data_IF_688228772965
#
_entry.id   IF_688228772965
#
_cell.length_a   1.000
_cell.length_b   1.000
_cell.length_c   1.000
_cell.angle_alpha   90.00
_cell.angle_beta   90.00
_cell.angle_gamma   90.00
#
_symmetry.space_group_name_H-M   'P 1'
#
loop_
_entity.id
_entity.type
_entity.pdbx_description
1 polymer ?
#
# COMPACT_ATOMS: atom_id res chain seq x y z
N UNK A 1 4.15 34.06 49.73
CA UNK A 1 4.45 33.23 48.73
C UNK A 1 5.45 32.15 48.92
N UNK A 2 5.07 30.62 49.29
CA UNK A 2 6.01 29.74 49.59
C UNK A 2 6.93 30.08 48.94
N UNK A 3 8.41 29.94 48.87
CA UNK A 3 9.83 29.67 48.19
C UNK A 3 9.76 28.43 47.14
N UNK A 4 9.66 28.23 45.83
CA UNK A 4 9.79 27.46 45.20
C UNK A 4 10.99 26.31 45.93
N UNK A 5 11.42 26.46 46.21
CA UNK A 5 12.67 25.53 47.40
C UNK A 5 11.67 24.75 48.18
N UNK A 6 10.81 25.21 48.63
CA UNK A 6 9.98 24.89 49.71
C UNK A 6 9.22 23.76 49.46
N UNK A 7 8.90 24.70 48.30
CA UNK A 7 7.49 23.22 47.16
C UNK A 7 8.46 22.49 46.66
N UNK A 8 9.41 22.10 46.31
CA UNK A 8 10.41 20.95 45.37
C UNK A 8 10.73 19.94 46.63
N UNK A 9 10.55 20.58 48.04
CA UNK A 9 11.15 19.63 49.18
C UNK A 9 10.07 19.16 49.98
N UNK A 10 8.93 19.45 50.12
CA UNK A 10 7.71 18.67 50.13
C UNK A 10 7.40 17.97 49.15
N UNK A 11 7.70 18.02 47.96
CA UNK A 11 7.26 17.20 47.08
C UNK A 11 8.45 15.81 47.13
N UNK A 12 9.98 16.43 47.54
CA UNK A 12 10.62 14.61 47.51
C UNK A 12 10.36 14.31 48.80
N UNK A 13 10.27 15.16 50.08
CA UNK A 13 9.02 14.05 51.11
C UNK A 13 7.86 13.41 50.45
N UNK A 14 7.04 13.89 49.87
CA UNK A 14 5.79 12.84 49.30
C UNK A 14 6.46 11.84 48.87
N UNK A 15 7.43 11.87 47.78
CA UNK A 15 7.89 10.74 46.72
C UNK A 15 8.14 10.10 48.00
N UNK A 16 9.15 9.86 49.03
CA UNK A 16 9.96 9.33 49.90
C UNK A 16 8.96 8.55 50.60
N UNK A 17 7.34 8.57 50.69
CA UNK A 17 6.29 7.68 51.16
C UNK A 17 5.89 6.90 50.22
N UNK A 18 6.14 7.05 49.22
CA UNK A 18 5.62 6.14 48.28
C UNK A 18 6.85 4.85 47.87
N UNK A 19 6.40 3.62 48.27
CA UNK A 19 7.03 2.42 48.88
C UNK A 19 7.70 2.66 47.22
N UNK A 20 9.45 1.80 46.74
CA UNK A 20 10.12 1.81 45.39
C UNK A 20 9.25 0.68 45.27
N UNK A 21 8.53 -0.19 45.53
CA UNK A 21 8.40 -1.32 45.43
C UNK A 21 6.87 -1.15 44.00
N UNK A 22 6.44 0.04 44.13
CA UNK A 22 5.15 0.63 43.18
C UNK A 22 6.02 1.04 41.70
N UNK A 23 7.42 1.41 41.98
CA UNK A 23 7.77 2.16 41.50
C UNK A 23 9.31 1.23 40.16
N UNK A 24 9.54 0.40 40.97
CA UNK A 24 10.45 -0.87 40.30
C UNK A 24 9.80 -1.25 39.17
N UNK A 25 10.18 -1.04 38.63
CA UNK A 25 10.26 -1.96 37.00
C UNK A 25 10.36 -2.85 37.23
N UNK A 26 9.27 -4.02 37.28
CA UNK A 26 9.47 -5.43 37.32
C UNK A 26 9.74 -5.69 35.91
N UNK A 27 10.91 -5.90 35.46
CA UNK A 27 11.29 -6.41 34.29
C UNK A 27 10.34 -7.55 33.71
N UNK A 28 8.96 -7.00 33.15
CA UNK A 28 7.60 -7.65 32.85
C UNK A 28 8.73 -8.36 31.79
N UNK A 29 8.98 -9.54 31.51
CA UNK A 29 9.73 -9.99 30.23
C UNK A 29 7.94 -10.45 29.50
N UNK A 30 7.73 -9.13 28.63
CA UNK A 30 6.58 -9.41 27.74
C UNK A 30 6.84 -10.17 26.39
N UNK A 31 6.75 -11.31 27.08
CA UNK A 31 6.52 -12.13 25.21
C UNK A 31 5.96 -11.19 24.30
N UNK A 32 6.82 -10.84 23.46
CA UNK A 32 7.00 -10.61 21.93
C UNK A 32 5.80 -11.30 21.00
N UNK A 33 5.64 -12.89 21.23
CA UNK A 33 4.32 -13.30 20.52
C UNK A 33 2.86 -12.71 20.79
N UNK A 34 2.29 -11.68 21.73
CA UNK A 34 1.36 -11.23 22.23
C UNK A 34 1.47 -10.02 21.98
N UNK A 35 2.65 -9.76 20.99
CA UNK A 35 2.76 -8.12 20.67
C UNK A 35 2.55 -7.98 18.90
N UNK A 36 1.29 -7.26 18.62
CA UNK A 36 1.44 -6.95 17.20
C UNK A 36 2.63 -6.36 16.32
N UNK A 37 3.37 -7.31 15.65
CA UNK A 37 4.54 -6.62 14.54
C UNK A 37 4.00 -5.17 14.15
N UNK A 38 4.02 -4.10 14.68
CA UNK A 38 3.70 -3.14 13.85
C UNK A 38 4.55 -2.85 13.01
N UNK A 39 3.98 -2.37 11.65
CA UNK A 39 4.92 -2.51 10.26
C UNK A 39 5.43 -0.55 10.10
N UNK A 40 5.23 0.28 11.29
CA UNK A 40 5.35 1.28 11.78
C UNK A 40 6.92 1.28 12.36
N UNK A 41 7.51 -0.12 12.77
CA UNK A 41 9.14 -0.41 13.22
C UNK A 41 9.83 0.08 11.97
N UNK A 42 9.52 -0.17 10.95
CA UNK A 42 10.25 -0.20 9.55
C UNK A 42 10.30 0.98 9.14
N UNK A 43 9.00 2.09 8.91
CA UNK A 43 9.10 3.39 9.34
C UNK A 43 9.93 3.96 10.52
N UNK A 44 9.80 4.22 11.49
CA UNK A 44 10.56 4.51 12.60
C UNK A 44 11.93 4.67 11.97
N UNK A 45 12.53 2.88 11.68
CA UNK A 45 13.71 3.05 11.24
C UNK A 45 14.33 3.77 10.09
N UNK A 46 13.43 3.56 8.97
CA UNK A 46 13.22 4.65 8.04
C UNK A 46 13.82 6.18 8.54
N UNK A 47 12.97 6.56 8.93
CA UNK A 47 12.75 7.95 9.82
C UNK A 47 14.48 8.69 10.55
N UNK A 48 15.05 6.99 11.57
CA UNK A 48 15.99 7.71 12.22
C UNK A 48 17.20 7.66 11.64
N UNK A 49 16.70 6.37 10.39
CA UNK A 49 18.01 6.73 9.42
C UNK A 49 18.02 7.71 8.62
N UNK A 50 17.08 8.61 8.17
CA UNK A 50 16.78 9.81 7.95
C UNK A 50 17.57 10.70 8.15
N UNK A 51 16.98 10.98 9.70
CA UNK A 51 18.07 12.30 10.47
C UNK A 51 19.44 11.65 10.92
N UNK A 52 19.63 10.67 10.72
CA UNK A 52 21.50 9.83 10.81
C UNK A 52 22.31 10.50 9.86
N UNK A 53 21.30 10.12 8.62
CA UNK A 53 22.21 10.59 7.24
C UNK A 53 21.84 12.13 6.86
N UNK A 54 21.21 12.49 7.98
CA UNK A 54 21.10 14.44 7.66
C UNK A 54 22.22 15.18 8.17
N UNK A 55 22.44 14.53 9.74
CA UNK A 55 23.04 14.26 10.93
C UNK A 55 25.02 14.44 10.10
N UNK A 56 25.40 13.01 8.99
CA UNK A 56 26.52 12.66 8.83
C UNK A 56 26.80 14.03 7.61
N UNK A 57 25.34 14.29 6.87
CA UNK A 57 26.05 15.54 5.93
C UNK A 57 25.85 16.94 6.72
N UNK A 58 25.82 17.13 7.79
CA UNK A 58 25.93 18.26 8.44
C UNK A 58 26.87 18.65 9.45
N UNK A 59 27.74 16.91 9.70
CA UNK A 59 29.07 17.03 10.76
C UNK A 59 30.40 17.72 9.46
N UNK A 60 30.55 18.78 10.07
CA UNK A 60 31.96 19.43 9.55
C UNK A 60 33.40 18.74 9.32
N UNK A 61 32.93 17.47 10.25
CA UNK A 61 34.55 16.85 9.89
C UNK A 61 34.72 16.25 8.92
N UNK A 62 33.39 16.09 8.35
CA UNK A 62 33.18 15.13 6.92
C UNK A 62 33.49 15.64 5.84
N UNK A 63 33.08 17.18 5.56
CA UNK A 63 33.06 17.59 5.05
C UNK A 63 34.16 18.64 4.33
N UNK A 64 35.39 18.35 4.71
CA UNK A 64 36.80 18.78 4.38
C UNK A 64 37.04 18.79 2.55
N UNK A 65 36.27 18.55 2.20
CA UNK A 65 36.86 17.87 0.54
C UNK A 65 35.85 17.88 -0.40
N UNK A 66 34.09 18.58 -0.16
CA UNK A 66 33.21 18.44 -1.15
C UNK A 66 32.32 19.95 -1.65
N UNK A 67 32.88 20.31 -2.44
CA UNK A 67 32.34 21.46 -3.24
C UNK A 67 30.45 21.29 -2.88
N UNK A 68 30.40 22.43 -2.96
CA UNK A 68 28.36 22.84 -2.86
C UNK A 68 28.48 23.08 -4.10
N UNK A 69 27.83 22.08 -5.08
CA UNK A 69 26.46 22.38 -5.64
C UNK A 69 25.97 21.61 -5.88
N UNK A 70 24.10 21.48 -5.39
CA UNK A 70 22.95 20.64 -6.00
C UNK A 70 21.80 21.94 -5.56
N UNK A 71 21.57 22.64 -6.30
CA UNK A 71 19.88 23.28 -6.55
C UNK A 71 19.05 22.47 -6.45
N UNK A 72 18.78 21.23 -5.66
CA UNK A 72 17.13 20.75 -6.12
C UNK A 72 15.80 21.39 -6.77
N UNK A 73 15.77 20.66 -8.03
CA UNK A 73 14.46 21.69 -8.77
C UNK A 73 14.12 20.49 -8.37
N UNK A 74 12.60 20.61 -7.47
CA UNK A 74 11.78 19.97 -7.36
C UNK A 74 10.26 20.93 -6.88
N UNK A 75 10.66 21.85 -7.93
CA UNK A 75 9.22 22.60 -8.17
C UNK A 75 8.51 22.06 -9.51
N UNK A 76 7.35 21.17 -9.39
CA UNK A 76 6.54 21.22 -10.75
C UNK A 76 5.19 20.61 -9.55
N UNK A 77 4.72 22.30 -9.47
CA UNK A 77 3.30 22.31 -9.83
C UNK A 77 2.84 23.84 -9.38
N UNK A 78 2.97 24.39 -10.56
CA UNK A 78 2.39 25.80 -10.74
C UNK A 78 2.03 26.10 -12.33
N UNK A 79 0.87 26.28 -11.81
CA UNK A 79 -0.36 26.45 -12.91
C UNK A 79 -0.02 27.61 -14.09
N UNK A 80 -0.43 26.61 -15.33
CA UNK A 80 0.08 27.35 -16.59
C UNK A 80 -0.89 28.65 -16.92
N UNK A 81 -0.75 29.51 -16.39
CA UNK A 81 -1.28 31.01 -17.07
C UNK A 81 -0.55 31.77 -17.65
N UNK A 82 -0.46 31.72 -19.13
CA UNK A 82 0.72 31.89 -19.99
C UNK A 82 0.32 33.24 -20.22
N UNK A 83 1.40 34.82 -19.89
CA UNK A 83 1.47 35.50 -20.30
C UNK A 83 2.41 35.61 -21.15
N UNK A 84 2.79 36.68 -21.84
CA UNK A 84 2.85 37.23 -23.23
C UNK A 84 5.11 36.72 -23.63
N UNK A 85 5.03 36.27 -24.68
CA UNK A 85 6.36 36.45 -25.43
C UNK A 85 6.47 37.81 -26.04
N UNK A 86 7.08 38.37 -25.41
CA UNK A 86 8.05 39.92 -26.03
C UNK A 86 9.21 40.25 -24.48
N UNK A 87 9.29 40.32 -23.39
CA UNK A 87 10.75 40.33 -22.78
C UNK A 87 12.10 40.01 -23.22
N UNK A 88 12.43 39.93 -23.99
CA UNK A 88 13.91 38.87 -23.77
C UNK A 88 14.58 40.02 -24.85
N UNK A 89 14.38 41.09 -25.43
CA UNK A 89 15.36 41.30 -26.62
C UNK A 89 15.98 42.63 -25.44
N UNK A 90 17.17 42.24 -24.68
CA UNK A 90 18.12 43.27 -24.38
C UNK A 90 19.25 42.36 -22.82
N UNK A 91 19.88 42.18 -23.26
CA UNK A 91 21.86 42.16 -22.59
C UNK A 91 22.63 41.44 -23.08
N UNK A 92 23.68 42.38 -23.76
CA UNK A 92 25.00 42.01 -24.27
C UNK A 92 25.61 41.14 -23.36
N UNK A 93 26.92 40.73 -24.36
CA UNK A 93 28.14 40.68 -23.54
C UNK A 93 28.52 38.86 -23.42
N UNK A 94 29.27 38.44 -24.70
CA UNK A 94 29.90 37.34 -24.68
C UNK A 94 31.25 37.71 -24.06
N UNK A 95 31.39 37.15 -22.95
CA UNK A 95 32.36 36.47 -22.14
C UNK A 95 33.19 35.15 -22.75
N UNK A 96 34.06 34.73 -23.36
CA UNK A 96 34.33 33.53 -24.03
C UNK A 96 35.44 33.31 -23.16
N UNK A 97 34.26 32.29 -22.21
CA UNK A 97 34.80 31.56 -21.59
C UNK A 97 35.73 30.24 -22.13
N UNK A 98 37.42 30.62 -21.56
CA UNK A 98 38.19 29.65 -22.08
C UNK A 98 37.88 27.75 -22.12
N UNK A 99 37.89 26.77 -23.31
CA UNK A 99 37.41 25.83 -23.44
C UNK A 99 38.56 24.80 -22.16
N UNK A 100 37.01 24.24 -21.22
CA UNK A 100 37.77 23.18 -20.30
C UNK A 100 38.50 22.38 -19.98
N UNK A 101 39.50 22.16 -19.38
CA UNK A 101 41.06 21.45 -19.64
C UNK A 101 40.40 19.88 -20.11
N UNK A 102 41.28 19.20 -21.20
CA UNK A 102 41.02 18.40 -21.68
C UNK A 102 40.49 16.93 -20.78
N UNK A 103 41.44 17.01 -19.50
CA UNK A 103 40.87 15.98 -18.39
C UNK A 103 39.40 16.20 -17.86
N UNK A 104 39.02 17.33 -17.91
CA UNK A 104 37.54 17.55 -17.10
C UNK A 104 36.75 16.82 -18.33
N UNK A 105 36.90 16.87 -19.68
CA UNK A 105 36.02 16.33 -20.56
C UNK A 105 36.22 14.72 -20.26
N UNK A 106 37.31 14.41 -19.85
CA UNK A 106 37.31 13.19 -19.57
C UNK A 106 36.64 12.63 -18.18
N UNK A 107 37.00 13.52 -17.28
CA UNK A 107 35.96 13.38 -15.98
C UNK A 107 34.11 13.03 -16.24
N UNK A 108 34.01 14.03 -17.30
CA UNK A 108 32.54 13.82 -17.57
C UNK A 108 31.83 13.05 -18.41
N UNK A 109 32.79 12.34 -19.23
CA UNK A 109 32.93 10.92 -19.67
C UNK A 109 32.67 9.83 -19.29
N UNK A 110 33.67 10.42 -18.11
CA UNK A 110 33.13 9.28 -17.09
C UNK A 110 32.38 9.04 -16.32
N UNK A 111 31.70 10.27 -15.48
CA UNK A 111 30.37 10.65 -15.10
C UNK A 111 29.00 10.17 -16.17
N UNK A 112 29.09 10.09 -17.37
CA UNK A 112 28.03 10.11 -18.43
C UNK A 112 27.84 8.63 -17.92
N UNK A 113 29.29 8.10 -18.72
CA UNK A 113 29.24 5.91 -18.27
C UNK A 113 28.95 5.57 -17.11
N UNK A 114 28.91 5.98 -15.80
CA UNK A 114 28.48 5.69 -14.40
C UNK A 114 27.59 5.90 -14.81
N UNK A 115 26.58 7.05 -15.21
CA UNK A 115 24.94 7.29 -14.76
C UNK A 115 24.97 6.67 -15.58
N UNK A 116 25.06 6.25 -17.35
CA UNK A 116 24.23 5.73 -17.89
C UNK A 116 24.48 3.92 -17.40
N UNK A 117 25.06 3.47 -17.15
CA UNK A 117 25.77 2.20 -16.16
C UNK A 117 24.60 2.01 -15.26
N UNK A 118 24.45 2.80 -14.40
CA UNK A 118 23.16 3.15 -13.15
C UNK A 118 21.64 3.41 -13.96
N UNK A 119 21.59 4.30 -15.02
CA UNK A 119 20.14 3.65 -15.17
C UNK A 119 20.13 2.64 -16.33
N UNK A 120 20.97 1.87 -16.43
CA UNK A 120 20.71 0.67 -17.53
C UNK A 120 20.63 -0.08 -16.75
N UNK A 121 21.05 -0.57 -15.14
CA UNK A 121 20.86 -1.06 -13.68
C UNK A 121 20.20 -1.05 -12.81
N UNK A 122 19.37 0.22 -13.33
CA UNK A 122 17.87 0.64 -12.79
C UNK A 122 16.27 0.16 -13.73
N UNK A 123 16.33 -0.21 -14.93
CA UNK A 123 15.81 -0.21 -15.79
C UNK A 123 15.50 -1.83 -16.14
N UNK A 124 16.88 -2.36 -15.64
CA UNK A 124 17.32 -4.15 -15.51
C UNK A 124 17.68 -4.23 -14.33
N UNK A 125 17.04 -4.37 -13.62
CA UNK A 125 17.63 -5.19 -12.43
C UNK A 125 18.37 -6.58 -12.36
N UNK A 126 19.18 -6.86 -13.22
CA UNK A 126 19.84 -8.26 -13.53
C UNK A 126 20.86 -7.99 -14.48
N UNK A 127 22.07 -8.49 -13.64
CA UNK A 127 23.39 -8.08 -14.38
C UNK A 127 23.25 -8.86 -15.57
N UNK A 128 23.83 -8.74 -16.87
CA UNK A 128 24.09 -9.20 -18.09
C UNK A 128 24.69 -11.02 -17.36
N UNK A 129 25.17 -10.89 -16.60
CA UNK A 129 26.43 -12.39 -16.44
C UNK A 129 25.36 -13.41 -15.08
N UNK A 130 24.04 -13.15 -14.96
CA UNK A 130 22.98 -13.90 -14.01
C UNK A 130 22.28 -14.11 -14.90
N UNK A 131 22.10 -14.10 -16.00
CA UNK A 131 21.39 -14.43 -17.38
C UNK A 131 21.66 -15.58 -17.65
N UNK A 132 22.41 -16.24 -17.65
CA UNK A 132 23.06 -17.62 -18.23
C UNK A 132 22.26 -18.85 -17.38
N UNK A 133 21.73 -19.57 -17.69
CA UNK A 133 20.90 -20.51 -17.67
C UNK A 133 21.37 -21.60 -16.87
N UNK A 134 22.91 -21.96 -16.43
CA UNK A 134 23.48 -22.37 -15.67
C UNK A 134 23.37 -22.12 -13.87
N UNK A 135 23.50 -20.80 -14.23
CA UNK A 135 23.70 -19.77 -12.93
C UNK A 135 22.26 -20.25 -12.13
N UNK A 136 21.49 -19.87 -13.05
CA UNK A 136 19.71 -20.18 -12.54
C UNK A 136 19.39 -21.57 -11.91
N UNK A 137 19.76 -22.42 -12.59
CA UNK A 137 19.78 -23.98 -12.34
C UNK A 137 20.69 -24.49 -11.34
N UNK A 138 22.27 -23.90 -11.06
CA UNK A 138 22.90 -23.35 -9.31
C UNK A 138 22.14 -22.91 -8.20
N UNK A 139 21.18 -21.74 -8.86
CA UNK A 139 20.54 -21.19 -7.47
C UNK A 139 19.43 -21.64 -6.84
N UNK A 140 18.44 -22.58 -7.94
CA UNK A 140 17.58 -23.47 -7.75
C UNK A 140 17.92 -24.29 -6.94
N UNK A 141 19.16 -25.18 -6.75
CA UNK A 141 19.70 -26.40 -6.21
C UNK A 141 20.31 -25.79 -4.89
N UNK A 142 20.81 -24.65 -4.63
CA UNK A 142 20.96 -24.13 -3.63
C UNK A 142 19.52 -23.93 -2.49
N UNK A 143 18.54 -23.60 -2.90
CA UNK A 143 17.22 -23.30 -2.27
C UNK A 143 16.72 -24.19 -2.24
N UNK A 144 16.65 -25.48 -3.19
CA UNK A 144 16.18 -26.86 -2.58
C UNK A 144 17.08 -27.45 -1.13
N UNK A 145 18.12 -27.34 -1.01
CA UNK A 145 19.13 -28.28 -0.43
C UNK A 145 18.74 -27.48 0.93
N UNK A 146 18.26 -25.74 1.04
CA UNK A 146 18.29 -24.82 2.45
C UNK A 146 16.88 -25.04 2.58
N UNK A 147 16.04 -25.66 2.69
CA UNK A 147 15.01 -25.69 2.60
C UNK A 147 14.44 -26.86 3.64
N UNK A 148 14.09 -26.78 4.62
CA UNK A 148 13.90 -27.64 5.39
C UNK A 148 12.15 -28.86 5.28
N UNK A 149 12.34 -30.02 4.71
CA UNK A 149 10.93 -30.53 4.46
C UNK A 149 9.81 -30.24 5.44
N UNK A 150 9.17 -29.25 5.49
CA UNK A 150 7.94 -29.27 6.34
C UNK A 150 6.84 -30.71 6.01
N UNK A 151 7.07 -31.45 7.08
CA UNK A 151 6.07 -32.38 7.22
C UNK A 151 5.10 -31.52 7.56
N UNK A 152 4.38 -32.06 6.47
CA UNK A 152 2.40 -31.52 6.72
C UNK A 152 2.29 -32.70 7.46
N UNK A 153 1.32 -31.89 9.23
CA UNK A 153 0.65 -32.85 9.75
C UNK A 153 -0.90 -32.81 9.47
N UNK A 154 -1.60 -33.46 8.63
CA UNK A 154 -3.05 -33.95 8.21
C UNK A 154 -4.03 -33.29 9.41
N UNK A 155 -3.83 -32.02 10.29
CA UNK A 155 -4.88 -32.02 11.42
C UNK A 155 -6.37 -32.03 10.83
N UNK A 156 -7.23 -33.08 10.97
CA UNK A 156 -8.50 -33.09 10.63
C UNK A 156 -9.16 -32.03 11.88
N UNK A 157 -9.79 -30.96 11.45
CA UNK A 157 -11.07 -30.12 11.92
C UNK A 157 -12.29 -30.62 11.32
N UNK A 158 -13.21 -30.93 12.82
CA UNK A 158 -14.68 -31.40 11.98
C UNK A 158 -15.36 -29.90 11.92
N UNK A 159 -16.67 -30.37 10.98
CA UNK A 159 -17.11 -29.41 10.37
C UNK A 159 -18.16 -29.22 11.48
N UNK A 160 -18.52 -28.07 12.12
CA UNK A 160 -19.49 -28.36 13.38
C UNK A 160 -20.76 -27.15 12.53
N UNK A 161 -22.14 -27.82 12.38
CA UNK A 161 -22.67 -26.78 11.82
C UNK A 161 -23.84 -26.65 12.37
N UNK A 162 -23.66 -25.15 12.70
CA UNK A 162 -24.70 -24.26 12.85
C UNK A 162 -26.31 -24.21 12.38
N UNK A 163 -26.90 -24.77 13.70
CA UNK A 163 -27.96 -25.01 13.52
C UNK A 163 -28.82 -23.91 14.37
N UNK A 164 -29.18 -22.47 13.70
CA UNK A 164 -30.06 -21.64 14.76
C UNK A 164 -31.45 -22.13 14.03
N UNK A 165 -32.13 -22.70 14.99
CA UNK A 165 -33.11 -22.44 15.19
C UNK A 165 -33.66 -21.12 15.81
N UNK A 166 -34.82 -20.99 15.01
CA UNK A 166 -35.85 -19.81 15.91
C UNK A 166 -36.21 -19.82 17.33
N UNK A 167 -35.98 -19.56 18.31
CA UNK A 167 -36.58 -19.44 19.74
C UNK A 167 -38.01 -18.09 19.57
N UNK A 168 -38.76 -17.98 19.01
CA UNK A 168 -40.16 -16.98 19.54
C UNK A 168 -40.46 -17.40 20.83
N UNK A 169 -40.20 -16.18 21.87
CA UNK A 169 -40.69 -15.50 23.33
C UNK A 169 -41.92 -15.72 23.01
N UNK A 170 -42.63 -16.50 23.63
CA UNK A 170 -43.87 -16.18 23.58
C UNK A 170 -44.25 -15.48 25.37
N UNK A 171 -45.01 -14.53 24.77
CA UNK A 171 -45.40 -13.38 25.98
C UNK A 171 -47.11 -14.23 26.70
N UNK A 172 -46.86 -14.09 27.99
CA UNK A 172 -47.85 -15.18 29.17
C UNK A 172 -47.77 -13.42 29.89
N UNK A 173 -49.03 -13.38 29.92
CA UNK A 173 -50.03 -12.43 30.53
C UNK A 173 -50.00 -13.10 31.75
N UNK A 174 -49.41 -12.24 32.75
CA UNK A 174 -50.03 -12.96 34.08
C UNK A 174 -50.33 -11.64 34.96
N UNK A 175 -51.50 -11.12 35.72
CA UNK A 175 -51.97 -10.00 36.29
C UNK A 175 -50.97 -9.89 37.58
N UNK A 176 -50.68 -9.77 38.41
CA UNK A 176 -50.83 -9.17 39.48
C UNK A 176 -49.84 -7.36 40.16
N UNK A 177 -50.67 -6.58 40.60
CA UNK A 177 -51.06 -5.64 41.89
C UNK A 177 -49.67 -5.08 41.75
N UNK A 178 -50.22 -3.55 42.06
CA UNK A 178 -49.40 -2.34 42.23
C UNK A 178 -49.00 -2.36 43.71
N UNK A 179 -47.56 -2.19 43.64
CA UNK A 179 -46.79 -1.65 44.27
C UNK A 179 -45.83 -0.75 43.43
N UNK A 180 -45.82 0.62 43.65
CA UNK A 180 -45.38 1.36 43.52
C UNK A 180 -43.56 1.19 43.55
N UNK A 181 -43.02 0.28 42.77
CA UNK A 181 -41.68 0.13 42.57
C UNK A 181 -40.84 0.88 41.46
N UNK A 182 -40.66 1.46 41.68
CA UNK A 182 -39.61 2.85 41.07
C UNK A 182 -38.89 1.56 39.81
N UNK A 183 -39.70 1.11 38.67
CA UNK A 183 -39.14 0.64 37.72
C UNK A 183 -37.24 1.06 37.91
N UNK A 184 -35.96 0.37 38.27
CA UNK A 184 -34.87 0.34 37.94
C UNK A 184 -34.18 0.15 37.11
N UNK A 185 -35.46 -0.56 35.59
CA UNK A 185 -35.15 -0.88 34.70
C UNK A 185 -35.07 0.56 33.75
N UNK A 186 -35.45 1.50 34.19
CA UNK A 186 -35.45 2.92 33.41
C UNK A 186 -34.18 3.40 33.53
N UNK A 187 -33.33 3.18 35.18
CA UNK A 187 -32.14 4.13 35.16
C UNK A 187 -30.81 3.35 34.78
N UNK A 188 -30.98 1.85 34.22
CA UNK A 188 -30.08 2.09 33.99
C UNK A 188 -30.04 2.09 31.84
N UNK A 189 -31.12 2.86 32.03
CA UNK A 189 -30.92 3.21 30.47
C UNK A 189 -29.99 4.84 30.10
N UNK A 190 -29.90 5.17 31.62
CA UNK A 190 -29.06 6.61 31.45
C UNK A 190 -27.89 6.40 31.64
N UNK A 191 -27.18 5.31 31.73
CA UNK A 191 -25.52 5.44 31.42
C UNK A 191 -25.32 4.83 30.22
N UNK A 192 -26.28 4.15 29.53
CA UNK A 192 -26.03 4.28 27.80
C UNK A 192 -25.68 5.97 27.61
N UNK A 193 -24.47 5.81 27.38
CA UNK A 193 -23.82 7.44 26.41
C UNK A 193 -24.94 7.25 25.31
N UNK A 194 -26.08 7.97 24.82
CA UNK A 194 -26.52 8.08 23.47
C UNK A 194 -25.70 8.34 22.55
N UNK A 195 -25.02 7.23 21.71
CA UNK A 195 -24.28 7.00 20.54
C UNK A 195 -24.90 8.00 19.70
N UNK A 196 -24.36 9.36 19.37
CA UNK A 196 -24.50 10.09 18.50
C UNK A 196 -25.35 9.34 17.26
N UNK A 197 -26.40 9.68 16.30
CA UNK A 197 -26.46 9.14 14.83
C UNK A 197 -25.58 8.98 14.31
N UNK A 198 -24.75 8.27 13.54
CA UNK A 198 -23.60 8.46 12.46
C UNK A 198 -24.60 9.18 11.40
N UNK A 199 -24.34 10.02 10.49
CA UNK A 199 -24.02 10.57 9.34
C UNK A 199 -23.89 9.30 8.41
N UNK A 200 -25.16 9.08 7.29
CA UNK A 200 -24.79 7.55 6.26
C UNK A 200 -23.06 8.42 5.69
N UNK A 201 -22.58 7.02 5.34
CA UNK A 201 -21.42 6.75 5.15
C UNK A 201 -21.82 6.83 3.11
N UNK A 202 -22.67 6.55 2.47
CA UNK A 202 -22.62 6.89 1.13
C UNK A 202 -23.25 7.55 0.83
N UNK A 203 -22.71 8.52 -0.20
CA UNK A 203 -23.05 9.85 -0.94
C UNK A 203 -24.04 10.01 -1.08
N UNK A 204 -24.81 8.85 -2.02
CA UNK A 204 -26.26 8.91 -2.36
C UNK A 204 -27.41 8.77 -1.72
N UNK A 205 -27.12 7.86 -0.43
CA UNK A 205 -28.30 8.30 0.78
C UNK A 205 -27.81 9.30 1.69
N UNK A 206 -26.86 10.37 1.59
CA UNK A 206 -26.86 11.33 2.42
C UNK A 206 -27.41 12.47 1.52
N UNK A 207 -27.12 12.09 -0.10
CA UNK A 207 -27.93 13.05 -0.83
C UNK A 207 -29.46 13.21 -0.58
N UNK A 208 -30.16 11.89 -0.47
CA UNK A 208 -31.14 11.68 -0.24
C UNK A 208 -31.70 11.94 0.71
N UNK A 209 -30.95 11.76 1.68
CA UNK A 209 -31.51 12.47 3.16
C UNK A 209 -31.68 13.95 3.71
N UNK A 210 -30.35 14.06 2.42
CA UNK A 210 -30.66 15.96 2.41
C UNK A 210 -31.57 16.59 1.67
N UNK A 211 -32.24 15.81 0.29
CA UNK A 211 -33.39 16.15 -0.23
C UNK A 211 -34.69 15.88 0.91
N UNK A 212 -34.73 14.82 1.35
CA UNK A 212 -36.23 14.17 2.33
C UNK A 212 -36.29 15.17 3.15
N UNK A 213 -34.81 15.72 4.02
CA UNK A 213 -35.23 17.20 5.19
C UNK A 213 -35.11 18.53 4.65
N UNK A 214 -34.82 18.70 2.84
CA UNK A 214 -35.41 19.89 2.53
C UNK A 214 -37.08 19.87 1.74
N UNK A 215 -37.44 18.59 1.77
CA UNK A 215 -38.93 18.41 1.59
C UNK A 215 -39.53 18.78 2.73
N UNK A 216 -39.13 18.24 3.96
CA UNK A 216 -39.82 18.14 5.30
C UNK A 216 -39.75 19.63 5.31
N UNK A 217 -39.01 20.51 5.39
CA UNK A 217 -38.52 21.68 5.87
C UNK A 217 -39.61 22.73 5.06
N UNK A 218 -39.61 22.59 3.63
CA UNK A 218 -40.67 23.41 2.86
C UNK A 218 -42.06 23.30 3.15
N UNK A 219 -42.48 21.74 3.41
CA UNK A 219 -43.86 21.74 3.91
C UNK A 219 -44.26 21.61 5.31
N UNK A 220 -43.09 21.90 6.53
CA UNK A 220 -43.06 22.78 7.28
C UNK A 220 -43.64 24.31 7.07
N UNK A 221 -42.41 24.79 6.57
CA UNK A 221 -42.30 26.28 5.86
C UNK A 221 -43.78 26.95 5.50
N UNK A 222 -44.66 26.05 4.96
CA UNK A 222 -45.96 26.01 4.84
C UNK A 222 -47.11 26.24 5.88
N UNK A 223 -46.73 26.29 6.94
CA UNK A 223 -47.84 25.82 8.46
C UNK A 223 -47.74 26.96 9.55
N UNK A 224 -46.62 27.61 9.95
CA UNK A 224 -46.26 28.96 10.34
C UNK A 224 -44.81 28.86 10.29
N UNK A 225 -44.66 30.42 11.02
CA UNK A 225 -43.52 31.05 10.89
C UNK A 225 -41.83 30.62 10.79
N UNK A 226 -41.49 31.12 9.67
CA UNK A 226 -40.33 30.38 8.91
C UNK A 226 -38.78 30.88 9.54
N UNK A 227 -39.11 31.17 10.63
CA UNK A 227 -37.61 31.77 11.04
C UNK A 227 -36.64 31.41 12.07
N UNK A 228 -37.44 30.85 13.00
CA UNK A 228 -37.50 29.98 14.28
C UNK A 228 -36.54 28.51 13.97
N UNK A 229 -37.20 27.94 13.03
CA UNK A 229 -36.48 26.44 12.74
C UNK A 229 -35.28 26.16 12.09
N UNK A 230 -35.47 27.54 11.01
CA UNK A 230 -34.36 27.76 10.00
C UNK A 230 -32.72 27.67 11.29
N UNK A 231 -33.19 28.62 11.92
CA UNK A 231 -32.27 28.94 13.01
C UNK A 231 -31.96 28.14 14.21
N UNK A 232 -32.77 27.04 14.13
CA UNK A 232 -32.32 26.03 15.43
C UNK A 232 -31.93 24.56 14.04
N UNK A 233 -31.59 24.66 12.97
CA UNK A 233 -30.92 23.78 12.27
C UNK A 233 -29.64 24.39 12.44
N UNK A 234 -29.97 25.43 12.08
CA UNK A 234 -28.50 26.21 11.98
C UNK A 234 -27.25 25.67 13.28
N UNK A 235 -27.97 25.93 14.26
CA UNK A 235 -27.39 25.76 15.41
C UNK A 235 -27.04 23.95 15.92
N UNK A 236 -27.98 23.53 15.79
CA UNK A 236 -27.55 21.68 15.82
C UNK A 236 -26.52 21.46 14.57
N UNK A 237 -26.61 22.33 13.52
CA UNK A 237 -25.56 21.31 12.20
C UNK A 237 -24.25 22.11 13.05
N UNK A 238 -24.24 22.91 13.71
CA UNK A 238 -22.71 24.27 13.79
C UNK A 238 -22.46 23.38 15.27
N UNK A 239 -23.50 22.83 16.57
CA UNK A 239 -22.84 21.98 17.32
C UNK A 239 -22.24 20.57 17.21
N UNK A 240 -23.00 20.03 15.87
CA UNK A 240 -22.69 18.64 15.87
C UNK A 240 -21.16 18.72 14.83
N UNK A 241 -21.08 20.23 14.66
CA UNK A 241 -19.42 20.27 13.93
C UNK A 241 -18.61 20.79 14.98
N UNK A 242 -18.99 21.49 15.76
CA UNK A 242 -18.23 21.35 17.32
C UNK A 242 -17.56 20.16 17.74
N UNK A 243 -19.21 19.32 18.09
CA UNK A 243 -18.63 18.56 18.44
C UNK A 243 -17.48 17.60 18.06
N UNK A 244 -17.41 17.16 16.69
CA UNK A 244 -16.18 16.88 15.94
C UNK A 244 -17.21 15.71 14.81
N UNK A 245 -18.65 15.80 15.21
CA UNK A 245 -18.87 15.34 13.63
C UNK A 245 -19.02 16.02 12.60
N UNK A 246 -18.45 14.75 11.62
CA UNK A 246 -18.57 15.25 10.05
C UNK A 246 -20.21 15.05 9.19
N UNK A 247 -20.25 16.73 9.27
CA UNK A 247 -21.70 16.91 9.14
C UNK A 247 -21.29 16.74 7.37
N UNK A 248 -22.25 16.24 6.33
CA UNK A 248 -22.16 15.90 4.81
C UNK A 248 -23.44 16.35 4.29
N UNK A 249 -23.78 18.22 4.80
CA UNK A 249 -24.88 18.83 4.59
C UNK A 249 -24.51 19.61 2.95
N UNK A 250 -23.71 19.06 2.29
CA UNK A 250 -23.42 20.25 0.89
C UNK A 250 -23.86 19.00 -0.80
N UNK A 251 -25.06 19.50 -0.97
CA UNK A 251 -25.79 18.85 -2.14
C UNK A 251 -24.81 18.83 -3.51
N UNK A 252 -23.88 20.21 -3.80
CA UNK A 252 -22.89 20.44 -4.83
C UNK A 252 -22.02 19.17 -4.39
N UNK A 253 -20.97 19.11 -3.15
CA UNK A 253 -20.03 18.41 -2.74
C UNK A 253 -20.74 16.83 -3.19
N UNK A 254 -21.78 16.44 -2.31
CA UNK A 254 -22.26 15.07 -2.64
C UNK A 254 -22.37 14.33 -3.79
N UNK A 255 -23.16 15.85 -5.29
CA UNK A 255 -23.12 15.19 -6.29
C UNK A 255 -22.10 14.97 -6.84
N UNK A 256 -21.00 15.39 -6.70
CA UNK A 256 -19.09 16.03 -6.69
C UNK A 256 -18.54 14.24 -6.63
N UNK A 257 -18.80 13.78 -5.13
CA UNK A 257 -18.68 13.08 -4.83
C UNK A 257 -19.06 11.41 -5.27
N UNK A 258 -20.28 11.43 -5.78
CA UNK A 258 -20.96 10.34 -6.89
C UNK A 258 -20.64 10.09 -7.90
N UNK A 259 -20.08 11.35 -8.66
CA UNK A 259 -19.99 11.48 -9.96
C UNK A 259 -18.35 11.06 -9.69
N UNK A 260 -17.35 11.87 -8.73
CA UNK A 260 -15.93 10.54 -8.88
C UNK A 260 -15.68 9.31 -8.52
N UNK A 261 -17.03 8.69 -7.76
CA UNK A 261 -17.22 7.31 -7.68
C UNK A 261 -17.66 6.78 -8.96
N UNK A 262 -18.46 7.60 -9.58
CA UNK A 262 -19.31 6.28 -10.81
C UNK A 262 -17.90 6.41 -11.90
N UNK A 263 -17.22 7.63 -12.26
CA UNK A 263 -15.54 7.50 -12.94
C UNK A 263 -14.88 7.16 -12.57
N UNK A 264 -14.38 6.66 -11.11
CA UNK A 264 -13.24 4.97 -10.33
C UNK A 264 -14.12 3.89 -11.14
N UNK A 265 -15.62 3.74 -10.88
CA UNK A 265 -16.33 1.90 -11.51
C UNK A 265 -16.20 2.49 -13.02
N UNK A 266 -16.26 3.28 -13.42
CA UNK A 266 -16.16 3.37 -15.31
C UNK A 266 -14.47 2.96 -15.79
N UNK A 267 -13.65 3.70 -15.03
CA UNK A 267 -11.84 3.32 -15.48
C UNK A 267 -11.89 1.67 -14.66
N UNK A 268 -12.16 1.33 -13.50
CA UNK A 268 -12.04 0.22 -13.34
C UNK A 268 -13.08 -1.07 -13.93
N UNK A 269 -14.26 -0.65 -14.69
CA UNK A 269 -14.89 -1.67 -15.56
C UNK A 269 -14.15 -1.64 -16.87
N UNK A 270 -13.24 -0.41 -17.36
CA UNK A 270 -13.02 -0.44 -18.74
C UNK A 270 -11.48 -1.19 -18.52
N UNK A 271 -10.98 -1.28 -17.88
CA UNK A 271 -9.30 -1.95 -17.42
C UNK A 271 -9.85 -3.55 -16.89
N UNK A 272 -10.62 -3.76 -16.32
CA UNK A 272 -10.92 -5.28 -16.59
C UNK A 272 -11.27 -5.80 -17.68
N UNK A 273 -12.24 -4.76 -18.82
CA UNK A 273 -12.69 -5.28 -20.24
C UNK A 273 -11.23 -5.28 -20.71
N UNK A 274 -10.39 -4.72 -20.68
CA UNK A 274 -9.02 -4.81 -21.37
C UNK A 274 -7.85 -6.22 -20.79
N UNK A 275 -8.07 -5.90 -19.94
CA UNK A 275 -7.25 -7.20 -19.28
C UNK A 275 -8.02 -9.05 -19.44
N UNK A 276 -9.20 -8.74 -19.57
CA UNK A 276 -9.70 -9.76 -20.44
C UNK A 276 -9.69 -9.74 -21.97
N UNK A 277 -10.05 -8.80 -22.54
CA UNK A 277 -9.59 -8.78 -24.13
C UNK A 277 -7.98 -9.09 -24.32
N UNK A 278 -7.10 -8.81 -23.74
CA UNK A 278 -5.88 -8.96 -23.51
C UNK A 278 -4.92 -10.27 -23.03
N UNK A 279 -5.82 -10.89 -21.96
CA UNK A 279 -6.04 -12.72 -21.68
C UNK A 279 -6.37 -13.40 -22.92
N UNK A 280 -7.64 -12.84 -23.51
CA UNK A 280 -7.91 -13.69 -24.76
C UNK A 280 -7.09 -13.45 -25.59
N UNK A 281 -6.51 -12.62 -26.46
CA UNK A 281 -5.28 -12.39 -27.11
C UNK A 281 -4.20 -13.43 -27.21
N UNK A 282 -3.37 -13.46 -25.56
CA UNK A 282 -2.55 -14.01 -25.52
C UNK A 282 -2.75 -15.27 -25.75
N UNK A 283 -4.48 -16.28 -25.36
CA UNK A 283 -5.03 -17.26 -25.61
C UNK A 283 -4.73 -17.67 -27.04
N UNK A 284 -5.62 -16.76 -27.86
CA UNK A 284 -5.93 -16.87 -28.69
C UNK A 284 -4.05 -17.14 -29.81
N UNK A 285 -3.06 -16.12 -29.86
CA UNK A 285 -1.86 -16.32 -30.08
C UNK A 285 -0.85 -17.52 -29.75
N UNK A 286 -1.15 -18.07 -28.19
CA UNK A 286 0.03 -18.88 -28.11
C UNK A 286 -1.35 -20.35 -28.64
N UNK A 287 -2.44 -20.33 -29.13
CA UNK A 287 -3.23 -21.43 -29.71
C UNK A 287 -2.26 -21.39 -31.01
N UNK A 288 -2.34 -20.20 -31.93
CA UNK A 288 -2.19 -19.83 -32.98
C UNK A 288 -0.36 -20.48 -33.20
N UNK A 289 0.39 -19.75 -32.28
CA UNK A 289 1.65 -20.64 -32.48
C UNK A 289 1.64 -22.39 -32.06
N UNK A 290 0.98 -22.91 -31.50
CA UNK A 290 0.98 -24.03 -31.16
C UNK A 290 0.05 -24.87 -32.67
N UNK A 291 -0.89 -24.39 -33.55
CA UNK A 291 -1.31 -24.89 -34.38
C UNK A 291 -0.05 -24.33 -35.53
N UNK A 292 0.16 -23.41 -36.03
CA UNK A 292 1.58 -23.39 -37.24
C UNK A 292 3.05 -23.74 -36.46
N UNK A 293 3.25 -24.41 -35.42
CA UNK A 293 4.18 -25.61 -34.97
C UNK A 293 3.86 -26.71 -35.57
N UNK A 294 2.53 -27.11 -35.33
CA UNK A 294 2.10 -28.53 -35.36
C UNK A 294 1.62 -28.06 -37.11
N UNK A 295 1.51 -27.87 -38.25
CA UNK A 295 1.67 -27.45 -39.36
C UNK A 295 2.78 -27.32 -39.82
N UNK A 296 3.90 -26.91 -39.67
CA UNK A 296 5.43 -26.77 -39.52
C UNK A 296 5.61 -28.44 -39.50
N UNK A 297 6.11 -29.01 -38.58
CA UNK A 297 5.76 -30.69 -38.32
C UNK A 297 5.29 -31.14 -39.53
N UNK A 298 4.37 -30.93 -39.35
CA UNK A 298 3.54 -31.91 -40.77
C UNK A 298 3.93 -31.95 -42.03
N UNK A 299 4.18 -30.55 -42.05
CA UNK A 299 4.76 -30.51 -43.72
C UNK A 299 5.90 -30.88 -43.83
N UNK A 300 7.02 -30.54 -43.05
CA UNK A 300 8.55 -31.12 -42.79
C UNK A 300 8.28 -32.56 -42.65
N UNK A 301 7.32 -33.72 -41.75
CA UNK A 301 7.52 -35.18 -42.19
C UNK A 301 6.88 -35.09 -43.77
N UNK A 302 6.33 -34.33 -44.20
CA UNK A 302 5.74 -35.10 -45.84
C UNK A 302 6.39 -34.90 -46.68
N UNK A 303 8.02 -33.86 -46.65
CA UNK A 303 8.83 -33.72 -47.24
C UNK A 303 10.23 -34.59 -46.95
N UNK A 304 9.96 -35.13 -46.30
CA UNK A 304 11.11 -36.31 -45.81
C UNK A 304 10.88 -37.51 -45.80
N UNK A 305 10.77 -37.85 -47.43
CA UNK A 305 10.42 -39.18 -47.71
C UNK A 305 10.94 -40.63 -46.74
N UNK A 306 10.73 -41.64 -46.65
CA UNK A 306 11.28 -42.60 -45.79
C UNK A 306 12.53 -42.65 -46.14
N UNK A 307 13.54 -42.14 -45.29
CA UNK A 307 15.01 -41.70 -45.38
C UNK A 307 15.63 -43.50 -44.68
N UNK A 308 16.04 -44.33 -45.09
CA UNK A 308 16.67 -45.41 -44.40
C UNK A 308 17.43 -45.12 -43.02
N UNK A 309 16.90 -45.50 -41.83
CA UNK A 309 17.90 -45.79 -40.69
C UNK A 309 19.31 -45.47 -41.04
N UNK A 310 19.87 -43.96 -41.02
CA UNK A 310 21.25 -43.70 -40.69
C UNK A 310 20.94 -44.23 -39.30
N UNK A 311 21.94 -44.87 -38.85
CA UNK A 311 22.15 -45.46 -37.31
C UNK A 311 23.44 -44.25 -36.65
N UNK A 312 23.25 -44.18 -35.57
CA UNK A 312 23.87 -43.44 -35.16
C UNK A 312 25.63 -43.48 -35.04
N UNK A 313 26.18 -42.57 -35.40
CA UNK A 313 27.57 -43.07 -35.45
C UNK A 313 28.08 -43.38 -33.69
N UNK A 314 28.57 -43.92 -33.28
CA UNK A 314 28.61 -44.35 -31.70
C UNK A 314 27.99 -45.00 -30.82
N UNK A 315 27.06 -45.42 -31.19
CA UNK A 315 25.78 -45.76 -30.36
C UNK A 315 25.71 -47.48 -30.07
N UNK A 316 26.18 -48.25 -31.32
CA UNK A 316 25.76 -49.64 -31.42
C UNK A 316 27.17 -50.30 -31.48
N UNK A 317 27.65 -50.41 -30.48
CA UNK A 317 29.45 -50.80 -30.58
C UNK A 317 29.32 -52.23 -31.58
N UNK A 318 30.42 -51.69 -32.30
CA UNK A 318 30.60 -53.38 -33.02
C UNK A 318 32.43 -53.36 -32.30
N UNK A 319 32.35 -54.16 -31.21
CA UNK A 319 33.47 -54.64 -30.50
C UNK A 319 34.33 -55.88 -31.60
N UNK A 320 35.03 -55.48 -32.85
CA UNK A 320 35.40 -56.32 -33.42
C UNK A 320 36.48 -56.26 -32.96
N UNK A 321 36.97 -56.97 -31.96
CA UNK A 321 38.72 -57.79 -31.63
C UNK A 321 39.18 -58.17 -32.27
N UNK A 322 40.02 -57.17 -32.90
CA UNK A 322 41.31 -57.71 -33.75
C UNK A 322 42.20 -58.10 -33.07
N UNK A 323 42.43 -59.35 -32.86
CA UNK A 323 43.47 -59.82 -32.78
C UNK A 323 44.85 -59.47 -33.31
N UNK A 324 46.34 -59.08 -32.89
CA UNK A 324 47.38 -58.77 -33.77
C UNK A 324 47.66 -60.61 -33.64
N UNK A 325 48.10 -60.76 -35.03
CA UNK A 325 48.87 -62.00 -35.10
C UNK A 325 50.46 -61.69 -34.90
N UNK A 326 51.27 -61.97 -33.70
CA UNK A 326 52.22 -62.17 -33.44
C UNK A 326 53.32 -63.01 -34.63
N UNK A 327 53.70 -62.52 -35.71
CA UNK A 327 54.47 -63.48 -36.46
C UNK A 327 56.07 -64.31 -36.06
N UNK A 328 56.18 -65.48 -36.50
CA UNK A 328 57.43 -66.13 -35.79
C UNK A 328 58.96 -65.27 -36.38
#
# INVERSE_FOLDING_TARGET
MADLSEINNNFLELLSFIPENLYSHKEINLDEKYFKKSSNASKLQLKLNKQKSLREKLDPVVNGDAESDNLDTNASNIDDDGQSLQDLADSDSSSIQPMPSAGEHNKLKDKLHTRLLHMQRKRHGINPLDNTKDALLQSRRHQSINQPKKKVQLDKKPLYLDNKGKSTQSTSTEDKQQDSSLQFSHLQKINKIKQQKKQPSDPKQALQQLQAKKLKNKEKQSADNDNEDDNSDLWKSASAKASGIKVNDDEARLKKQIKRKDKVKAKSSKDWSERKKNLEKSMATAQKKKADNVANRKSKNKSAGPSKSKKRAGFEGKISNSKKPTKK
#
